data_IF_558153433345
#
_entry.id   IF_558153433345
#
_cell.length_a   1.000
_cell.length_b   1.000
_cell.length_c   1.000
_cell.angle_alpha   90.00
_cell.angle_beta   90.00
_cell.angle_gamma   90.00
#
_symmetry.space_group_name_H-M   'P 1'
#
loop_
_entity.id
_entity.type
_entity.pdbx_description
1 polymer ?
#
# COMPACT_ATOMS: atom_id res chain seq x y z
N UNK A 1 21.80 -4.37 31.74
CA UNK A 1 20.59 -3.32 32.77
C UNK A 1 19.09 -3.04 31.97
N UNK A 2 18.87 -4.00 31.76
CA UNK A 2 16.91 -4.05 31.46
C UNK A 2 16.21 -3.18 31.60
N UNK A 3 15.95 -2.45 31.45
CA UNK A 3 14.98 -1.83 31.61
C UNK A 3 13.26 -2.53 31.19
N UNK A 4 12.62 -2.70 32.23
CA UNK A 4 11.71 -3.48 32.31
C UNK A 4 10.35 -2.12 32.10
N UNK A 5 9.93 -2.49 31.07
CA UNK A 5 8.43 -1.27 31.17
C UNK A 5 7.71 -2.04 31.69
N UNK A 6 7.23 -1.32 32.83
CA UNK A 6 6.15 -1.76 34.10
C UNK A 6 5.16 -1.44 32.87
N UNK A 7 4.10 -2.68 32.73
CA UNK A 7 2.67 -2.62 32.46
C UNK A 7 1.70 -1.71 33.43
N UNK A 8 1.10 -0.99 32.88
CA UNK A 8 0.38 -0.57 33.92
C UNK A 8 -0.58 -0.90 34.57
N UNK A 9 -0.09 -1.37 36.26
CA UNK A 9 -1.62 -2.07 36.96
C UNK A 9 -2.93 -1.47 37.17
N UNK A 10 -3.74 -2.10 36.74
CA UNK A 10 -4.96 -1.51 36.85
C UNK A 10 -5.54 -1.87 37.96
N UNK A 11 -5.95 -0.45 38.55
CA UNK A 11 -6.43 -1.09 39.77
C UNK A 11 -7.48 -1.72 40.13
N UNK A 12 -8.06 -2.53 41.20
CA UNK A 12 -9.42 -3.13 41.27
C UNK A 12 -10.55 -2.18 40.98
N UNK A 13 -10.38 -1.12 41.74
CA UNK A 13 -11.75 -0.30 41.54
C UNK A 13 -11.48 0.71 39.96
N UNK A 14 -10.58 0.73 39.49
CA UNK A 14 -10.24 1.39 37.97
C UNK A 14 -11.71 0.38 37.27
N UNK A 15 -11.03 -1.13 37.49
CA UNK A 15 -11.28 -2.64 36.37
C UNK A 15 -13.10 -2.16 37.34
N UNK A 16 -13.70 -2.22 38.58
CA UNK A 16 -15.00 -2.16 38.78
C UNK A 16 -15.86 -1.39 38.18
N UNK A 17 -15.14 0.22 37.52
CA UNK A 17 -15.78 1.23 37.02
C UNK A 17 -15.56 1.07 35.39
N UNK A 18 -14.62 0.45 34.80
CA UNK A 18 -14.69 -0.11 33.61
C UNK A 18 -16.20 -0.76 33.20
N UNK A 19 -16.53 -1.61 33.77
CA UNK A 19 -17.17 -2.90 33.66
C UNK A 19 -18.48 -2.63 34.08
N UNK A 20 -18.98 -0.85 34.64
CA UNK A 20 -20.02 -0.40 34.69
C UNK A 20 -20.72 0.02 33.70
N UNK A 21 -22.41 0.21 33.31
CA UNK A 21 -23.25 0.71 32.61
C UNK A 21 -22.62 2.34 32.78
N UNK A 22 -22.81 2.81 31.63
CA UNK A 22 -22.42 4.24 30.29
C UNK A 22 -23.72 4.79 31.21
N UNK A 23 -23.88 5.99 31.75
CA UNK A 23 -22.17 6.88 31.76
C UNK A 23 -21.90 6.26 33.07
N UNK A 24 -20.54 5.90 33.22
CA UNK A 24 -19.76 5.57 34.37
C UNK A 24 -19.14 6.36 35.16
N UNK A 25 -19.10 6.35 36.52
CA UNK A 25 -18.58 7.49 37.27
C UNK A 25 -16.89 7.69 36.79
N UNK A 26 -16.57 8.88 37.18
CA UNK A 26 -14.98 8.87 36.85
C UNK A 26 -14.24 9.30 38.18
N UNK A 27 -14.47 8.79 39.33
CA UNK A 27 -13.93 9.09 40.54
C UNK A 27 -12.33 8.88 39.94
N UNK A 28 -11.94 7.83 39.84
CA UNK A 28 -10.87 7.25 39.10
C UNK A 28 -9.77 7.28 37.93
N UNK A 29 -10.92 8.20 36.87
CA UNK A 29 -10.45 8.31 35.26
C UNK A 29 -10.15 9.64 34.86
N UNK A 30 -9.57 9.84 34.04
CA UNK A 30 -9.39 11.43 33.70
C UNK A 30 -10.64 11.73 33.00
N UNK A 31 -10.72 10.74 31.93
CA UNK A 31 -11.84 10.67 30.97
C UNK A 31 -12.58 9.43 30.42
N UNK A 32 -13.05 8.83 29.90
CA UNK A 32 -13.73 8.37 28.70
C UNK A 32 -14.44 8.73 27.29
N UNK A 33 -14.25 8.29 26.79
CA UNK A 33 -14.82 8.17 24.96
C UNK A 33 -15.88 6.98 24.68
N UNK A 34 -16.73 6.96 24.29
CA UNK A 34 -17.75 6.56 24.28
C UNK A 34 -18.37 6.35 22.79
N UNK A 35 -18.45 5.03 21.98
CA UNK A 35 -18.97 5.16 20.33
C UNK A 35 -20.22 5.16 20.13
N UNK A 36 -21.14 5.96 19.41
CA UNK A 36 -22.33 6.17 19.80
C UNK A 36 -23.03 6.33 18.27
N UNK A 37 -23.29 5.24 17.61
CA UNK A 37 -23.85 5.56 16.23
C UNK A 37 -22.87 6.13 15.04
N UNK A 38 -22.05 5.85 15.30
CA UNK A 38 -20.96 6.16 14.44
C UNK A 38 -20.30 7.77 14.75
N UNK A 39 -20.88 8.16 15.71
CA UNK A 39 -20.06 9.00 16.61
C UNK A 39 -19.59 9.01 17.87
N UNK A 40 -18.73 9.75 18.09
CA UNK A 40 -17.26 9.69 19.77
C UNK A 40 -17.89 10.46 20.66
N UNK A 41 -18.20 10.15 22.09
CA UNK A 41 -18.47 11.22 22.71
C UNK A 41 -17.15 11.11 23.91
N UNK A 42 -16.57 12.27 23.63
CA UNK A 42 -15.70 12.57 24.99
C UNK A 42 -16.10 12.75 26.26
N UNK A 43 -16.56 12.02 27.55
CA UNK A 43 -17.16 12.48 28.67
C UNK A 43 -15.72 12.31 29.69
N UNK A 44 -15.71 13.19 30.28
CA UNK A 44 -15.06 14.05 31.58
C UNK A 44 -15.46 14.68 32.33
N UNK A 45 -14.62 14.74 33.92
CA UNK A 45 -15.33 15.83 34.82
C UNK A 45 -14.27 17.08 35.32
N UNK A 46 -14.59 17.87 34.93
CA UNK A 46 -14.75 19.45 34.92
C UNK A 46 -15.19 19.76 36.64
N UNK A 47 -14.45 19.78 37.61
CA UNK A 47 -14.97 19.42 38.92
C UNK A 47 -15.41 18.45 39.68
N UNK A 48 -16.85 18.97 40.07
CA UNK A 48 -17.71 17.94 40.64
C UNK A 48 -18.74 17.89 39.37
N UNK A 49 -18.60 17.88 37.64
CA UNK A 49 -19.67 18.70 36.55
C UNK A 49 -19.41 17.18 35.54
N UNK A 50 -20.09 16.38 34.94
CA UNK A 50 -20.26 15.69 33.85
C UNK A 50 -20.05 16.52 32.93
N UNK A 51 -18.95 16.12 31.92
CA UNK A 51 -19.48 17.09 30.33
C UNK A 51 -19.21 16.41 29.79
N UNK A 52 -19.66 16.09 28.54
CA UNK A 52 -20.07 15.20 26.78
C UNK A 52 -19.69 16.28 26.31
N UNK A 53 -18.98 15.93 25.26
CA UNK A 53 -18.13 16.73 24.16
C UNK A 53 -18.20 15.84 23.19
N UNK A 54 -19.34 16.14 22.04
CA UNK A 54 -19.23 14.59 20.34
C UNK A 54 -17.60 15.42 20.02
N UNK A 55 -17.02 14.46 19.71
CA UNK A 55 -16.39 14.50 18.76
C UNK A 55 -16.35 13.98 17.28
N UNK A 56 -15.38 14.45 16.11
CA UNK A 56 -15.80 14.07 15.24
C UNK A 56 -14.25 13.01 14.97
N UNK A 57 -14.47 12.43 13.86
CA UNK A 57 -13.49 11.04 13.24
C UNK A 57 -12.13 12.03 13.44
N UNK A 58 -12.08 13.15 12.98
CA UNK A 58 -10.70 14.02 12.24
C UNK A 58 -10.23 14.53 13.84
N UNK A 59 -11.13 14.86 14.60
CA UNK A 59 -10.46 15.56 16.02
C UNK A 59 -9.73 14.36 16.83
N UNK A 60 -10.30 13.21 16.66
CA UNK A 60 -9.98 12.30 17.51
C UNK A 60 -8.72 11.62 16.79
N UNK A 61 -8.71 11.74 15.38
CA UNK A 61 -7.01 11.11 14.78
C UNK A 61 -6.34 12.32 15.40
N UNK A 62 -6.58 13.53 15.18
CA UNK A 62 -5.64 14.27 16.07
C UNK A 62 -4.81 14.17 16.84
N UNK A 63 -6.24 14.30 17.94
CA UNK A 63 -5.88 13.66 19.07
C UNK A 63 -4.67 12.78 19.49
N UNK A 64 -4.82 12.15 18.39
CA UNK A 64 -3.35 10.85 18.46
C UNK A 64 -2.31 10.94 17.94
N UNK A 65 -2.78 11.95 17.01
CA UNK A 65 -1.30 11.72 15.68
C UNK A 65 -0.55 12.36 16.31
N UNK A 66 -0.01 13.40 17.72
CA UNK A 66 1.29 13.16 18.21
C UNK A 66 2.09 11.89 18.78
N UNK A 67 0.95 10.80 19.11
CA UNK A 67 1.19 9.38 20.00
C UNK A 67 2.52 8.50 19.23
N UNK A 68 3.58 8.85 19.74
CA UNK A 68 4.85 8.58 19.08
C UNK A 68 4.20 6.85 18.60
N UNK A 69 4.29 6.26 16.98
CA UNK A 69 3.94 4.92 16.95
C UNK A 69 5.51 4.68 15.86
N UNK A 70 5.62 3.35 16.54
CA UNK A 70 7.14 3.05 15.85
C UNK A 70 6.44 2.05 14.97
N UNK A 71 6.76 1.99 13.26
CA UNK A 71 6.86 1.06 12.76
C UNK A 71 7.47 0.08 12.59
N UNK A 72 8.19 -0.13 13.34
CA UNK A 72 9.78 -0.87 13.24
C UNK A 72 10.94 0.04 11.32
N UNK A 73 11.48 -0.41 11.45
CA UNK A 73 12.80 -0.40 10.21
C UNK A 73 11.54 -0.57 9.38
N UNK A 74 11.17 0.60 8.18
CA UNK A 74 10.59 0.93 6.74
C UNK A 74 11.46 -0.31 5.99
N UNK A 75 11.06 -1.59 5.27
CA UNK A 75 11.76 -1.85 3.96
C UNK A 75 11.89 -0.92 3.33
N UNK A 76 12.67 -1.30 2.50
CA UNK A 76 13.56 -0.34 1.57
C UNK A 76 13.11 -0.13 0.79
N UNK A 77 11.95 -1.04 0.07
CA UNK A 77 11.35 -0.37 -1.15
C UNK A 77 9.59 0.68 -0.85
N UNK A 78 9.46 0.60 0.27
CA UNK A 78 8.67 0.88 0.95
C UNK A 78 8.86 2.68 1.09
N UNK A 79 7.65 3.52 0.42
CA UNK A 79 8.04 5.12 0.13
C UNK A 79 6.91 5.82 0.22
N UNK A 80 5.61 5.53 0.96
CA UNK A 80 4.33 6.06 1.73
C UNK A 80 3.51 4.38 1.77
N UNK A 81 3.16 4.67 3.31
CA UNK A 81 1.98 3.59 3.62
C UNK A 81 0.75 4.59 4.80
N UNK A 82 -0.44 4.03 4.84
CA UNK A 82 -1.19 4.47 5.81
C UNK A 82 -2.53 3.64 5.80
N UNK A 83 -3.80 3.88 5.98
CA UNK A 83 -4.57 3.52 5.82
C UNK A 83 -6.08 3.87 5.64
N UNK A 84 -7.27 3.60 5.67
CA UNK A 84 -8.33 4.26 5.27
C UNK A 84 -9.62 3.09 5.54
N UNK A 85 -11.02 3.30 5.70
CA UNK A 85 -11.92 2.72 5.81
C UNK A 85 -11.89 1.34 5.32
N UNK A 86 -11.78 1.09 4.38
CA UNK A 86 -11.40 -0.11 3.47
C UNK A 86 -10.19 -0.86 4.13
N UNK A 87 -9.32 -0.51 4.54
CA UNK A 87 -7.70 -1.13 4.98
C UNK A 87 -7.27 -0.50 4.55
N UNK A 88 -5.57 -1.32 4.89
CA UNK A 88 -4.35 -0.46 4.88
C UNK A 88 -4.07 -0.50 3.53
N UNK A 89 -3.22 0.67 3.26
CA UNK A 89 -2.82 0.83 1.70
C UNK A 89 -0.86 0.81 1.74
N UNK A 90 -0.30 0.16 0.54
CA UNK A 90 0.88 0.54 1.16
C UNK A 90 1.89 0.82 -0.46
N UNK A 91 2.23 1.69 -0.49
CA UNK A 91 3.72 2.23 -1.86
C UNK A 91 4.32 2.09 -2.03
N UNK A 92 4.94 0.87 -2.50
CA UNK A 92 6.22 0.61 -3.18
C UNK A 92 6.93 1.07 -4.34
N UNK A 93 8.43 1.44 -4.17
CA UNK A 93 8.80 1.55 -5.49
C UNK A 93 10.25 0.32 -5.77
N UNK A 94 10.30 0.01 -6.81
CA UNK A 94 10.64 -0.69 -7.12
C UNK A 94 11.88 -0.18 -8.34
N UNK A 95 13.19 0.14 -8.21
CA UNK A 95 13.98 0.96 -9.41
C UNK A 95 14.36 -0.13 -10.09
N UNK A 96 14.54 0.08 -11.50
CA UNK A 96 14.92 -0.03 -12.51
C UNK A 96 15.86 -1.79 -12.31
N UNK A 97 15.89 -3.00 -12.54
CA UNK A 97 16.54 -3.61 -12.63
C UNK A 97 16.12 -5.48 -13.02
N UNK A 98 16.68 -6.31 -12.86
CA UNK A 98 16.34 -7.17 -13.78
C UNK A 98 15.64 -8.01 -13.53
N UNK A 99 14.83 -9.15 -13.64
CA UNK A 99 13.63 -9.81 -13.13
C UNK A 99 13.54 -11.70 -13.59
N UNK A 100 13.47 -12.27 -13.26
CA UNK A 100 12.99 -13.60 -13.50
C UNK A 100 11.89 -13.86 -13.70
N UNK A 101 11.40 -13.92 -14.63
CA UNK A 101 10.12 -14.12 -15.10
C UNK A 101 9.45 -15.18 -15.87
N UNK A 102 8.42 -15.97 -15.20
CA UNK A 102 7.84 -17.43 -16.01
C UNK A 102 6.83 -16.76 -17.04
N UNK A 103 7.35 -16.61 -18.08
CA UNK A 103 6.11 -15.93 -19.32
C UNK A 103 5.47 -17.73 -20.47
N UNK A 104 4.70 -17.60 -19.96
CA UNK A 104 3.83 -19.09 -20.53
C UNK A 104 4.64 -20.65 -19.82
N UNK A 105 5.98 -21.51 -20.80
CA UNK A 105 6.66 -22.36 -20.15
C UNK A 105 7.99 -22.01 -20.53
N UNK A 106 8.64 -20.80 -20.63
CA UNK A 106 9.65 -20.07 -20.56
C UNK A 106 10.13 -18.98 -19.71
N UNK A 107 11.44 -19.04 -19.17
CA UNK A 107 11.76 -18.58 -18.50
C UNK A 107 12.80 -17.54 -19.04
N UNK A 108 12.44 -16.08 -18.43
CA UNK A 108 12.99 -15.16 -19.18
C UNK A 108 13.63 -14.03 -18.16
N UNK A 109 14.96 -14.04 -18.54
CA UNK A 109 15.91 -12.58 -17.34
C UNK A 109 15.51 -11.15 -17.65
N UNK A 110 14.56 -10.58 -17.51
CA UNK A 110 14.50 -9.30 -18.63
C UNK A 110 14.47 -7.86 -17.39
N UNK A 111 15.87 -6.94 -17.83
CA UNK A 111 15.65 -5.77 -17.23
C UNK A 111 14.17 -5.39 -17.67
N UNK A 112 13.34 -4.37 -16.66
CA UNK A 112 12.07 -3.67 -16.23
C UNK A 112 12.68 -2.67 -16.25
N UNK A 113 11.36 -1.17 -16.47
CA UNK A 113 11.70 -0.36 -16.15
C UNK A 113 11.42 -0.18 -14.80
N UNK A 114 11.60 0.85 -13.95
CA UNK A 114 11.39 1.19 -12.56
C UNK A 114 9.63 0.84 -12.22
N UNK A 115 9.18 0.53 -11.34
CA UNK A 115 7.72 0.27 -11.09
C UNK A 115 7.56 0.23 -9.70
N UNK A 116 6.16 0.96 -9.78
CA UNK A 116 5.38 1.84 -8.41
C UNK A 116 4.56 0.55 -8.14
N UNK A 117 4.69 -0.11 -7.31
CA UNK A 117 3.22 -1.25 -6.70
C UNK A 117 2.80 -0.35 -5.54
N UNK A 118 1.41 -1.04 -5.93
CA UNK A 118 0.42 -0.05 -4.83
C UNK A 118 -0.70 -1.71 -4.24
N UNK A 119 -0.47 -1.75 -3.19
CA UNK A 119 -1.70 -2.29 -2.17
C UNK A 119 -2.50 -1.48 -1.31
N UNK A 120 -3.77 -1.74 -1.61
CA UNK A 120 -4.98 -1.45 -0.74
C UNK A 120 -5.75 -2.42 -0.60
N UNK A 121 -6.14 -2.94 1.13
CA UNK A 121 -6.45 -4.25 1.19
C UNK A 121 -6.24 -5.64 0.35
N UNK A 122 -6.88 -6.25 0.13
CA UNK A 122 -6.96 -7.48 -1.22
C UNK A 122 -6.47 -7.12 -2.81
N UNK A 123 -6.72 -5.74 -2.99
CA UNK A 123 -6.34 -5.07 -4.39
C UNK A 123 -5.52 -4.24 -4.49
N UNK A 124 -4.38 -4.71 -5.97
CA UNK A 124 -3.12 -4.36 -5.85
C UNK A 124 -2.96 -3.77 -7.48
N UNK A 125 -2.14 -2.74 -7.41
CA UNK A 125 -1.76 -1.87 -8.63
C UNK A 125 -0.75 -1.87 -8.83
N UNK A 126 0.06 -2.05 -10.49
CA UNK A 126 1.25 -2.03 -10.74
C UNK A 126 1.48 -0.93 -12.00
N UNK A 127 2.38 0.28 -11.87
CA UNK A 127 2.75 1.07 -13.17
C UNK A 127 4.49 1.05 -13.08
N UNK A 128 4.37 1.69 -14.41
CA UNK A 128 5.58 2.10 -14.68
C UNK A 128 6.28 3.41 -14.68
N UNK A 129 7.38 3.67 -14.46
CA UNK A 129 8.12 4.94 -14.09
C UNK A 129 9.14 5.28 -15.01
N UNK A 130 9.95 6.30 -15.59
CA UNK A 130 10.09 6.52 -16.48
C UNK A 130 11.95 6.38 -16.37
N UNK A 131 11.82 6.82 -14.36
CA UNK A 131 13.06 7.32 -13.76
C UNK A 131 13.60 6.12 -12.77
N UNK A 132 14.92 6.31 -12.76
CA UNK A 132 15.36 5.63 -11.40
C UNK A 132 15.40 5.66 -9.98
N UNK A 133 15.10 6.89 -9.33
CA UNK A 133 15.04 7.78 -8.15
C UNK A 133 13.32 7.92 -8.55
N UNK A 134 12.78 7.82 -7.19
CA UNK A 134 11.04 7.95 -6.75
C UNK A 134 10.89 9.54 -6.75
N UNK A 135 10.26 10.00 -7.53
CA UNK A 135 9.39 11.39 -7.20
C UNK A 135 7.89 11.11 -7.37
N UNK A 136 7.11 11.81 -6.65
CA UNK A 136 5.44 11.53 -6.60
C UNK A 136 5.06 12.10 -7.88
N UNK A 137 5.77 13.18 -8.70
CA UNK A 137 5.18 14.19 -9.80
C UNK A 137 5.96 12.62 -11.09
N UNK A 138 6.47 11.64 -10.68
CA UNK A 138 6.18 10.75 -11.77
C UNK A 138 5.04 10.58 -12.52
N UNK A 139 5.28 10.61 -14.23
CA UNK A 139 4.13 10.20 -15.11
C UNK A 139 4.20 8.41 -14.99
N UNK A 140 2.92 7.99 -14.87
CA UNK A 140 2.70 6.58 -14.86
C UNK A 140 2.02 5.92 -15.93
N UNK A 141 2.71 5.01 -16.43
CA UNK A 141 2.95 4.62 -17.42
C UNK A 141 2.68 2.88 -17.26
N UNK A 142 1.72 2.19 -18.69
CA UNK A 142 1.36 0.60 -18.39
C UNK A 142 2.68 0.19 -17.54
N UNK A 143 2.55 -1.08 -16.72
CA UNK A 143 3.49 -1.73 -16.29
C UNK A 143 3.56 -2.54 -17.34
N UNK A 144 4.98 -2.79 -18.44
CA UNK A 144 5.51 -3.83 -19.35
C UNK A 144 5.16 -5.42 -18.58
N UNK A 145 4.09 -6.15 -18.15
CA UNK A 145 3.76 -7.49 -18.23
C UNK A 145 2.33 -7.67 -18.21
N UNK A 146 2.52 -8.96 -18.39
CA UNK A 146 1.13 -9.20 -18.67
C UNK A 146 0.34 -9.50 -17.40
N UNK A 147 -1.07 -9.97 -17.35
CA UNK A 147 -1.53 -10.11 -15.68
C UNK A 147 -2.00 -8.76 -15.50
N UNK A 148 -1.72 -7.42 -15.81
CA UNK A 148 -1.44 -6.40 -15.44
C UNK A 148 -3.25 -5.36 -16.26
N UNK A 149 -3.83 -4.99 -15.54
CA UNK A 149 -5.40 -4.32 -16.45
C UNK A 149 -4.96 -3.10 -16.72
N UNK A 150 -5.65 -2.69 -17.77
CA UNK A 150 -4.84 -1.56 -18.38
C UNK A 150 -4.94 0.08 -17.56
N UNK A 151 -5.71 -0.18 -16.07
CA UNK A 151 -5.66 0.92 -14.98
C UNK A 151 -4.35 0.61 -14.00
N UNK A 152 -3.90 -0.37 -14.45
CA UNK A 152 -3.08 -1.09 -13.98
C UNK A 152 -3.10 -2.09 -12.35
N UNK A 153 -4.12 -2.62 -12.21
CA UNK A 153 -4.50 -3.31 -11.42
C UNK A 153 -4.47 -4.32 -12.02
N UNK A 154 -3.55 -5.24 -10.54
CA UNK A 154 -3.22 -6.45 -10.99
C UNK A 154 -4.37 -8.09 -11.23
N UNK A 155 -4.21 -8.86 -12.22
CA UNK A 155 -5.10 -10.07 -11.97
C UNK A 155 -4.25 -10.95 -11.39
N UNK A 156 -5.04 -11.67 -10.39
CA UNK A 156 -4.37 -12.26 -9.95
C UNK A 156 -5.26 -13.80 -10.63
N UNK A 157 -5.99 -14.29 -11.22
CA UNK A 157 -6.71 -15.69 -11.50
C UNK A 157 -6.81 -15.71 -10.29
N UNK A 158 -6.83 -17.41 -10.33
CA UNK A 158 -7.09 -17.72 -9.11
C UNK A 158 -6.63 -17.97 -7.79
N UNK A 159 -5.45 -16.91 -7.90
CA UNK A 159 -4.54 -17.12 -6.21
C UNK A 159 -5.28 -15.23 -5.67
N UNK A 160 -5.58 -15.96 -4.44
CA UNK A 160 -5.78 -15.00 -3.83
C UNK A 160 -4.99 -14.15 -2.75
N UNK A 161 -3.79 -13.04 -3.40
CA UNK A 161 -3.05 -12.07 -2.56
C UNK A 161 -3.39 -11.99 -0.93
N UNK A 162 -2.53 -11.30 -0.44
CA UNK A 162 -2.54 -11.53 0.62
C UNK A 162 -3.31 -10.10 1.30
N UNK A 163 -4.01 -9.59 2.46
CA UNK A 163 -4.66 -7.72 2.98
C UNK A 163 -3.11 -7.53 2.78
N UNK A 164 -2.68 -6.04 2.30
CA UNK A 164 -1.63 -5.05 1.68
C UNK A 164 -1.65 -4.92 3.24
N UNK A 165 -0.37 -4.72 3.79
CA UNK A 165 0.35 -4.09 4.68
C UNK A 165 1.69 -3.95 4.69
N UNK A 166 2.32 -3.29 5.83
CA UNK A 166 4.23 -3.42 5.90
C UNK A 166 4.75 -4.78 5.90
N UNK A 167 4.38 -5.53 6.31
CA UNK A 167 4.60 -7.44 6.60
C UNK A 167 4.56 -8.22 5.33
N UNK A 168 3.17 -7.30 4.25
CA UNK A 168 2.99 -8.45 3.34
C UNK A 168 3.07 -7.98 2.04
N UNK A 169 3.49 -6.46 1.95
CA UNK A 169 3.48 -5.95 0.64
C UNK A 169 4.90 -6.58 -0.46
N UNK A 170 6.01 -6.86 0.50
CA UNK A 170 6.81 -7.68 -0.33
C UNK A 170 7.04 -9.16 -0.72
N UNK A 171 6.64 -9.47 -0.12
CA UNK A 171 6.37 -11.05 -0.05
C UNK A 171 5.48 -10.84 -1.31
N UNK A 172 4.25 -10.48 -1.25
CA UNK A 172 2.88 -10.42 -2.49
C UNK A 172 3.56 -9.84 -3.35
N UNK A 173 4.46 -9.05 -3.62
CA UNK A 173 5.42 -8.57 -4.75
C UNK A 173 6.16 -9.54 -5.52
N UNK A 174 6.94 -9.84 -4.59
CA UNK A 174 7.48 -11.18 -5.70
C UNK A 174 6.54 -12.33 -5.11
N UNK A 175 5.38 -12.80 -4.90
CA UNK A 175 4.39 -13.66 -5.26
C UNK A 175 3.86 -13.25 -6.96
N UNK A 176 3.50 -12.22 -6.80
CA UNK A 176 3.29 -11.37 -8.39
C UNK A 176 3.81 -11.93 -9.19
N UNK A 177 5.42 -11.11 -8.51
CA UNK A 177 6.42 -11.21 -10.51
C UNK A 177 7.04 -12.88 -10.19
N UNK A 178 7.07 -13.47 -9.45
CA UNK A 178 7.24 -15.14 -9.83
C UNK A 178 6.19 -15.77 -10.27
N UNK A 179 4.71 -15.27 -10.13
CA UNK A 179 3.80 -16.11 -10.92
C UNK A 179 3.88 -16.22 -12.61
N UNK A 180 3.16 -17.12 -12.93
CA UNK A 180 3.45 -17.66 -14.30
C UNK A 180 2.30 -16.43 -15.00
N UNK A 181 2.89 -15.56 -16.06
CA UNK A 181 2.49 -14.41 -17.30
C UNK A 181 2.02 -15.24 -18.44
N UNK A 182 0.50 -14.92 -18.83
CA UNK A 182 -0.06 -15.86 -19.76
C UNK A 182 -0.57 -14.61 -20.84
N UNK A 183 -1.20 -15.13 -21.69
CA UNK A 183 -1.66 -14.37 -22.85
C UNK A 183 -2.51 -13.06 -22.26
N UNK A 184 -2.93 -13.08 -21.02
CA UNK A 184 -4.04 -12.13 -20.81
C UNK A 184 -3.26 -10.99 -20.28
N UNK A 185 -4.37 -9.66 -20.66
CA UNK A 185 -3.89 -8.57 -20.55
C UNK A 185 -2.57 -8.46 -21.26
N UNK A 186 -2.09 -8.69 -22.42
CA UNK A 186 -0.92 -8.70 -23.13
C UNK A 186 -0.74 -7.22 -24.06
N UNK A 187 -2.00 -6.72 -24.60
CA UNK A 187 -1.98 -5.34 -25.34
C UNK A 187 -1.86 -4.29 -24.95
N UNK A 188 -1.41 -3.54 -25.79
CA UNK A 188 -1.40 -1.80 -25.07
C UNK A 188 -0.86 -0.98 -24.20
N UNK A 189 0.90 -1.93 -23.96
CA UNK A 189 1.82 -1.87 -23.07
C UNK A 189 3.46 -1.36 -23.93
N UNK A 190 3.62 -1.14 -24.87
CA UNK A 190 4.39 -0.87 -25.76
C UNK A 190 3.64 -0.83 -27.05
N UNK A 191 4.38 0.56 -27.42
CA UNK A 191 4.75 1.78 -28.71
C UNK A 191 4.53 0.59 -29.35
N UNK A 192 5.95 0.14 -29.75
CA UNK A 192 6.59 -1.22 -30.56
C UNK A 192 6.22 -2.29 -31.40
N UNK A 193 5.32 -2.34 -29.93
CA UNK A 193 5.06 -4.40 -30.10
C UNK A 193 3.81 -4.55 -29.71
N UNK A 194 2.61 -4.33 -30.41
CA UNK A 194 0.84 -4.99 -29.68
C UNK A 194 0.99 -6.08 -28.75
N UNK A 195 1.94 -7.48 -28.78
CA UNK A 195 1.56 -8.27 -27.77
C UNK A 195 3.12 -7.74 -26.86
N UNK A 196 2.94 -7.59 -25.93
CA UNK A 196 3.80 -7.21 -24.71
C UNK A 196 4.97 -8.39 -24.46
N UNK A 197 4.78 -9.69 -24.61
CA UNK A 197 5.44 -11.05 -24.28
C UNK A 197 6.58 -11.21 -25.70
N UNK A 198 6.37 -10.38 -26.74
CA UNK A 198 7.67 -10.27 -27.79
C UNK A 198 8.31 -8.71 -27.19
N UNK A 199 8.37 -8.03 -26.84
CA UNK A 199 9.30 -6.90 -26.21
C UNK A 199 10.13 -7.50 -24.96
N UNK A 200 9.38 -8.73 -24.08
CA UNK A 200 10.04 -9.02 -23.13
C UNK A 200 11.22 -10.31 -23.60
N UNK A 201 10.87 -11.02 -24.44
CA UNK A 201 11.19 -11.74 -25.17
C UNK A 201 12.70 -11.45 -26.09
N UNK A 202 12.34 -9.94 -26.86
CA UNK A 202 13.38 -9.42 -27.08
C UNK A 202 14.85 -8.38 -25.82
N UNK A 203 13.89 -8.39 -25.05
CA UNK A 203 14.66 -7.66 -23.72
C UNK A 203 15.57 -8.48 -23.03
N UNK A 204 14.79 -10.24 -22.98
CA UNK A 204 15.70 -11.14 -22.64
C UNK A 204 16.85 -11.63 -23.41
N UNK A 205 16.75 -11.60 -25.00
CA UNK A 205 17.69 -11.83 -25.94
C UNK A 205 18.77 -10.63 -25.50
N UNK A 206 18.61 -9.62 -25.30
CA UNK A 206 19.62 -8.38 -25.32
C UNK A 206 20.29 -8.72 -24.17
N UNK A 207 19.74 -9.07 -23.35
CA UNK A 207 19.99 -8.85 -21.79
C UNK A 207 21.37 -9.89 -21.72
N UNK A 208 20.80 -11.05 -22.33
CA UNK A 208 21.80 -12.01 -22.44
C UNK A 208 23.22 -11.81 -23.11
N UNK A 209 23.11 -11.09 -23.94
CA UNK A 209 24.28 -10.39 -25.14
C UNK A 209 25.16 -9.52 -24.07
N UNK A 210 24.25 -8.81 -23.41
CA UNK A 210 25.18 -7.34 -22.82
C UNK A 210 24.10 -7.02 -21.33
N UNK A 211 25.21 -6.85 -20.43
CA UNK A 211 24.95 -6.52 -18.82
C UNK A 211 24.32 -5.14 -19.02
N UNK A 212 24.38 -3.97 -19.50
CA UNK A 212 23.97 -2.84 -20.22
C UNK A 212 22.92 -2.41 -20.57
N UNK A 213 22.61 -4.14 -20.75
CA UNK A 213 20.87 -3.79 -21.53
C UNK A 213 19.84 -2.93 -20.42
N UNK A 214 19.00 -2.18 -21.08
CA UNK A 214 17.92 -1.53 -20.04
C UNK A 214 16.55 -1.41 -20.99
N UNK A 215 15.55 -1.86 -19.94
CA UNK A 215 13.79 -1.75 -20.84
C UNK A 215 14.11 -0.23 -21.44
N UNK A 216 13.52 -0.36 -22.95
CA UNK A 216 13.66 1.14 -23.91
C UNK A 216 11.85 2.19 -23.07
N UNK A 217 12.43 2.52 -21.85
CA UNK A 217 11.44 3.75 -21.63
C UNK A 217 10.94 4.49 -22.26
N UNK A 218 11.24 4.80 -23.64
CA UNK A 218 10.58 5.21 -24.69
C UNK A 218 9.62 4.46 -25.19
N UNK A 219 9.48 3.17 -25.11
CA UNK A 219 8.30 2.10 -25.36
C UNK A 219 7.16 2.22 -24.22
N UNK A 220 7.49 2.75 -23.71
CA UNK A 220 6.66 2.78 -22.44
C UNK A 220 4.93 3.63 -22.77
N UNK A 221 3.91 3.15 -22.89
CA UNK A 221 2.53 3.75 -23.13
C UNK A 221 1.75 4.63 -22.24
N UNK A 222 1.70 5.42 -21.81
CA UNK A 222 0.92 6.11 -20.62
C UNK A 222 -0.34 5.92 -20.62
N UNK A 223 -0.98 5.30 -19.24
CA UNK A 223 -1.94 5.09 -18.51
C UNK A 223 -3.17 6.34 -19.30
N UNK A 224 -2.98 7.42 -18.76
CA UNK A 224 -3.39 8.82 -19.20
C UNK A 224 -2.77 9.14 -19.61
N UNK A 225 -2.55 10.40 -20.42
CA UNK A 225 -2.17 11.90 -20.35
C UNK A 225 -2.28 12.50 -18.76
N UNK A 226 -0.47 12.43 -18.66
CA UNK A 226 -0.16 13.63 -17.59
C UNK A 226 -0.54 13.01 -16.30
N UNK A 227 -1.06 11.62 -15.64
CA UNK A 227 -1.13 11.30 -14.77
C UNK A 227 0.18 10.91 -13.54
N UNK A 228 0.18 11.20 -12.63
CA UNK A 228 1.26 11.36 -11.70
C UNK A 228 1.02 10.13 -10.69
N UNK A 229 1.97 9.82 -10.28
CA UNK A 229 1.90 8.81 -9.20
C UNK A 229 1.07 9.44 -7.88
N UNK A 230 1.25 10.02 -7.62
CA UNK A 230 0.26 11.29 -6.82
C UNK A 230 -1.24 11.12 -6.62
N UNK A 231 -1.67 11.49 -7.99
CA UNK A 231 -2.77 10.83 -8.43
C UNK A 231 -3.18 10.15 -8.34
N UNK A 232 -2.51 8.83 -8.77
CA UNK A 232 -3.01 7.43 -8.95
C UNK A 232 -2.85 6.85 -7.65
N UNK A 233 -2.23 7.17 -6.73
CA UNK A 233 -2.34 6.93 -5.94
C UNK A 233 -3.42 7.38 -4.67
N UNK A 234 -3.63 8.69 -4.67
CA UNK A 234 -5.05 9.18 -4.09
C UNK A 234 -6.04 8.71 -4.83
N UNK A 235 -5.92 8.21 -6.28
CA UNK A 235 -7.24 7.84 -6.99
C UNK A 235 -7.86 6.52 -6.26
N UNK A 236 -6.35 5.65 -6.32
CA UNK A 236 -7.34 4.29 -5.90
C UNK A 236 -7.44 4.48 -3.79
N UNK A 237 -6.97 5.27 -3.27
CA UNK A 237 -6.90 4.98 -2.04
C UNK A 237 -8.09 5.78 -1.42
N UNK A 238 -9.29 6.39 -2.36
CA UNK A 238 -10.16 7.83 -2.29
C UNK A 238 -11.41 7.25 -2.91
N UNK A 239 -11.27 6.12 -3.53
CA UNK A 239 -11.97 5.79 -4.87
C UNK A 239 -12.73 4.71 -4.92
N UNK A 240 -12.35 4.05 -3.77
CA UNK A 240 -12.77 2.76 -3.00
C UNK A 240 -14.14 2.69 -2.05
N UNK A 241 -15.37 3.49 -2.87
CA UNK A 241 -16.46 3.39 -2.17
C UNK A 241 -17.22 1.98 -3.19
#
# INVERSE_FOLDING_TARGET
MESMHDSPIISGDTLREIISKAPRNLDHLDAELLFVDRNYILHYLEGNRHIYKSLTSDILRRAFDNEPTDTGWLPKNIIRHGSTTIGNWVVCFFPQQRYRLQVQSEQLYVPLPSLVFVGISDSYYVWAVKKIRFNSQLLIHHAPLPNVMNDGRVCWGNICPLIASLSTIESTWWKFIGSTFNQDYTQGKSIKFDNIIQQLKLQNRRARISNRSRYPTSDLIPIRDNLTVEEAVEYVTKSTK
#
